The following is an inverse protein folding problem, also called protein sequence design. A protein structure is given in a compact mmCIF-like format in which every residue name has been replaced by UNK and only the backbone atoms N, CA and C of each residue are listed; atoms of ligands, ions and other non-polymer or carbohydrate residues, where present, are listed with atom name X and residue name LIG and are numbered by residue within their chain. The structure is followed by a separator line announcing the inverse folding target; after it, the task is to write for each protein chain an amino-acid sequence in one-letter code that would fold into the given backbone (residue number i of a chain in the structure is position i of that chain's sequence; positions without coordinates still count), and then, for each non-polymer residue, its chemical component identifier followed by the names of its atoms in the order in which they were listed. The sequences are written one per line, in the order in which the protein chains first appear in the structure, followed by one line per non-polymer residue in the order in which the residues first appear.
data_IF_480368786052
#
_entry.id   IF_480368786052
#
_cell.length_a   1.000
_cell.length_b   1.000
_cell.length_c   1.000
_cell.angle_alpha   90.00
_cell.angle_beta   90.00
_cell.angle_gamma   90.00
#
_symmetry.space_group_name_H-M   'P 1'
#
loop_
_entity.id
_entity.type
_entity.pdbx_description
1 polymer ?
#
# COMPACT_ATOMS: atom_id res chain seq x y z
N UNK A 1 -2.71 -19.70 -10.06
CA UNK A 1 -1.51 -18.40 -10.04
C UNK A 1 -2.20 -17.39 -10.90
N UNK A 2 -1.70 -16.03 -9.53
CA UNK A 2 -2.17 -14.64 -9.80
C UNK A 2 -1.47 -13.98 -10.32
N UNK A 3 -1.01 -13.24 -11.10
CA UNK A 3 -0.05 -12.18 -11.27
C UNK A 3 -0.05 -11.06 -11.87
N UNK A 4 -0.21 -10.29 -10.65
CA UNK A 4 -0.27 -8.58 -10.64
C UNK A 4 0.91 -8.10 -10.70
N UNK A 5 0.33 -6.77 -11.24
CA UNK A 5 1.41 -5.78 -11.45
C UNK A 5 1.64 -4.02 -11.05
N UNK A 6 2.30 -4.03 -9.48
CA UNK A 6 2.18 -2.78 -8.84
C UNK A 6 2.87 -1.88 -9.65
N UNK A 7 2.68 -0.29 -9.18
CA UNK A 7 4.11 0.31 -9.81
C UNK A 7 5.22 0.37 -9.27
N UNK A 8 5.67 -0.38 -8.69
CA UNK A 8 6.98 -0.44 -8.17
C UNK A 8 7.40 -2.04 -8.26
N UNK A 9 6.47 -2.76 -8.07
CA UNK A 9 6.77 -4.62 -8.13
C UNK A 9 5.96 -5.36 -8.56
N UNK A 10 6.42 -6.32 -9.51
CA UNK A 10 5.78 -7.64 -9.62
C UNK A 10 5.58 -8.46 -8.38
N UNK A 11 3.95 -9.25 -8.04
CA UNK A 11 3.44 -9.67 -7.54
C UNK A 11 3.08 -11.11 -8.28
N UNK A 12 3.71 -12.51 -7.93
CA UNK A 12 3.13 -13.19 -7.94
C UNK A 12 2.62 -14.01 -7.08
N UNK A 13 1.16 -14.57 -6.83
CA UNK A 13 0.29 -14.88 -6.47
C UNK A 13 0.51 -16.33 -6.08
N UNK A 14 0.61 -17.39 -5.27
CA UNK A 14 0.58 -18.41 -5.51
C UNK A 14 -0.29 -18.94 -4.38
N UNK A 15 -1.66 -19.15 -4.30
CA UNK A 15 -2.76 -19.46 -3.48
C UNK A 15 -2.74 -21.10 -3.41
N UNK A 16 -2.41 -21.78 -3.95
CA UNK A 16 -2.23 -23.24 -3.30
C UNK A 16 -1.17 -23.60 -3.01
N UNK A 17 0.24 -22.59 -2.33
CA UNK A 17 1.31 -22.82 -2.00
C UNK A 17 1.32 -21.77 -0.53
N UNK A 18 0.07 -20.95 -0.01
CA UNK A 18 -0.17 -19.91 1.15
C UNK A 18 0.48 -18.81 0.51
N UNK A 19 1.27 -18.57 -0.33
CA UNK A 19 2.17 -17.40 -0.22
C UNK A 19 1.89 -16.49 -1.60
N UNK A 20 2.70 -15.76 -1.44
CA UNK A 20 2.81 -14.14 -2.81
C UNK A 20 4.59 -13.79 -2.60
N UNK A 21 4.96 -14.10 -3.90
CA UNK A 21 5.97 -13.69 -3.92
C UNK A 21 6.60 -12.04 -4.68
N UNK A 22 6.91 -10.90 -4.33
CA UNK A 22 7.26 -9.42 -4.76
C UNK A 22 8.57 -9.24 -5.07
N UNK A 23 8.88 -9.02 -6.73
CA UNK A 23 9.97 -8.52 -7.32
C UNK A 23 10.22 -7.13 -7.20
N UNK A 24 11.36 -6.61 -7.41
CA UNK A 24 11.69 -5.44 -7.91
C UNK A 24 11.52 -4.57 -8.80
N UNK A 25 10.47 -4.89 -9.54
CA UNK A 25 10.20 -4.53 -11.30
C UNK A 25 9.26 -3.52 -11.74
N UNK A 26 9.55 -2.41 -11.60
CA UNK A 26 9.19 -1.50 -11.89
C UNK A 26 8.34 -0.95 -13.10
N UNK A 27 7.66 -2.07 -13.65
CA UNK A 27 6.97 -2.12 -15.00
C UNK A 27 6.43 -0.66 -15.23
N UNK A 28 5.28 -0.19 -14.70
CA UNK A 28 4.78 1.12 -14.84
C UNK A 28 5.33 2.34 -15.07
N UNK A 29 6.77 2.13 -14.64
CA UNK A 29 7.38 3.33 -14.80
C UNK A 29 8.35 3.07 -16.02
N UNK A 30 8.69 1.82 -16.28
CA UNK A 30 9.50 1.72 -17.48
C UNK A 30 8.42 2.17 -18.77
N UNK A 31 6.92 1.60 -18.95
CA UNK A 31 6.13 2.07 -19.92
C UNK A 31 6.10 3.33 -19.90
N UNK A 32 5.80 4.17 -18.55
CA UNK A 32 6.08 5.84 -18.94
C UNK A 32 7.15 6.63 -19.55
N UNK A 33 8.09 5.81 -19.34
CA UNK A 33 9.67 6.29 -19.92
C UNK A 33 9.66 6.08 -21.18
N UNK A 34 9.17 4.99 -21.82
CA UNK A 34 8.91 5.10 -23.35
C UNK A 34 7.94 6.13 -23.65
N UNK A 35 6.48 5.70 -23.40
CA UNK A 35 5.94 6.79 -23.68
C UNK A 35 6.30 7.61 -23.75
N UNK A 36 6.79 8.58 -22.66
CA UNK A 36 7.78 9.97 -22.50
C UNK A 36 8.59 9.88 -23.54
N UNK A 37 9.25 8.98 -24.01
CA UNK A 37 10.26 9.07 -25.25
C UNK A 37 10.02 9.07 -26.39
N UNK A 38 7.92 8.91 -26.81
CA UNK A 38 7.26 8.49 -28.22
C UNK A 38 6.92 9.81 -28.25
N UNK A 39 6.55 10.59 -27.23
CA UNK A 39 5.99 11.53 -27.29
C UNK A 39 7.19 12.83 -27.55
N UNK A 40 8.59 12.56 -26.49
CA UNK A 40 9.16 13.48 -27.01
C UNK A 40 10.33 13.59 -27.86
N UNK A 41 9.94 12.20 -28.77
CA UNK A 41 11.29 12.31 -29.98
C UNK A 41 12.17 11.21 -28.89
N UNK A 42 12.56 10.06 -29.85
CA UNK A 42 13.60 9.18 -29.45
C UNK A 42 14.75 10.12 -29.42
N UNK A 43 15.52 10.06 -28.53
CA UNK A 43 16.84 10.59 -28.21
C UNK A 43 17.73 9.71 -28.89
N UNK A 44 18.46 10.71 -30.12
CA UNK A 44 19.05 10.62 -30.82
C UNK A 44 20.43 10.35 -30.83
N UNK A 45 20.67 10.74 -29.17
CA UNK A 45 21.95 10.77 -28.67
C UNK A 45 22.04 9.82 -27.50
N UNK A 46 23.74 9.21 -26.91
CA UNK A 46 24.04 8.56 -26.02
C UNK A 46 23.46 9.16 -24.81
N UNK A 47 23.99 10.38 -24.69
CA UNK A 47 23.16 11.24 -23.41
C UNK A 47 21.85 11.11 -22.77
N UNK A 48 20.76 10.53 -24.05
CA UNK A 48 19.24 10.09 -23.60
C UNK A 48 19.31 8.60 -23.43
N UNK A 49 20.00 7.83 -23.73
CA UNK A 49 20.08 6.54 -23.74
C UNK A 49 20.63 6.37 -21.91
N UNK A 50 21.79 7.22 -21.75
CA UNK A 50 22.50 7.41 -20.56
C UNK A 50 21.07 7.36 -19.42
N UNK A 51 20.25 8.90 -19.92
CA UNK A 51 19.34 9.05 -19.20
C UNK A 51 18.24 8.34 -18.51
N UNK A 52 17.24 7.16 -19.80
CA UNK A 52 16.78 6.37 -19.19
C UNK A 52 17.28 5.12 -18.41
N UNK A 53 18.80 4.89 -18.66
CA UNK A 53 19.34 3.49 -17.72
C UNK A 53 19.17 3.78 -16.58
N UNK A 54 20.43 5.37 -16.10
CA UNK A 54 19.62 6.11 -15.10
C UNK A 54 17.95 5.72 -14.20
N UNK A 55 17.48 6.07 -15.20
CA UNK A 55 15.93 6.30 -14.67
C UNK A 55 15.34 4.84 -13.96
N UNK A 56 15.42 3.83 -15.00
CA UNK A 56 15.36 2.37 -14.75
C UNK A 56 15.75 1.90 -13.52
N UNK A 57 17.09 2.65 -13.12
CA UNK A 57 18.08 1.85 -11.92
C UNK A 57 17.74 2.29 -11.01
N UNK A 58 16.96 3.60 -11.20
CA UNK A 58 16.66 4.66 -9.63
C UNK A 58 15.41 3.65 -9.11
N UNK A 59 14.64 3.77 -9.87
CA UNK A 59 13.29 2.81 -10.05
C UNK A 59 13.45 1.42 -9.31
N UNK A 60 14.45 0.81 -10.06
CA UNK A 60 14.70 -0.52 -9.55
C UNK A 60 15.33 -0.20 -7.95
N UNK A 61 16.33 0.67 -7.54
CA UNK A 61 16.54 0.70 -6.15
C UNK A 61 15.97 0.93 -5.40
N UNK A 62 14.95 1.90 -6.03
CA UNK A 62 13.57 2.07 -4.76
C UNK A 62 12.46 0.91 -4.59
N UNK A 63 12.28 0.39 -5.39
CA UNK A 63 11.32 -0.97 -4.95
C UNK A 63 12.56 -1.80 -4.95
N UNK A 64 13.79 -2.03 -4.71
CA UNK A 64 14.88 -2.79 -3.87
C UNK A 64 14.18 -2.74 -2.16
N UNK A 65 14.78 -0.91 -2.62
CA UNK A 65 14.51 -0.57 -0.28
C UNK A 65 13.26 -1.08 -0.33
N UNK A 66 12.01 -0.81 -0.99
CA UNK A 66 10.38 -1.10 -0.77
C UNK A 66 10.99 -2.69 -0.01
N UNK A 67 11.26 -3.54 -0.80
CA UNK A 67 11.11 -4.84 0.06
C UNK A 67 11.92 -5.11 1.14
N UNK A 68 13.53 -4.17 1.08
CA UNK A 68 14.21 -4.83 2.19
C UNK A 68 13.63 -3.88 3.26
N UNK A 69 12.82 -2.83 3.12
CA UNK A 69 12.42 -2.16 4.66
C UNK A 69 11.09 -2.88 4.83
N UNK A 70 10.15 -3.44 4.36
CA UNK A 70 8.90 -4.29 4.52
C UNK A 70 9.57 -6.02 5.47
N UNK A 71 10.40 -6.23 4.90
CA UNK A 71 11.21 -7.56 5.23
C UNK A 71 11.86 -6.91 6.92
N UNK A 72 12.50 -5.83 7.18
CA UNK A 72 13.46 -5.34 8.16
C UNK A 72 12.06 -4.89 8.95
N UNK A 73 11.19 -4.29 8.82
CA UNK A 73 10.12 -3.76 9.43
C UNK A 73 9.36 -4.56 9.89
N UNK A 74 8.48 -6.20 9.38
CA UNK A 74 8.14 -6.97 10.08
C UNK A 74 9.51 -7.64 10.85
N UNK A 75 10.43 -7.82 10.76
CA UNK A 75 11.28 -8.67 11.28
C UNK A 75 11.45 -7.98 13.13
N UNK A 76 11.60 -6.66 13.03
CA UNK A 76 11.40 -6.05 14.26
C UNK A 76 10.25 -5.60 14.62
N UNK A 77 8.96 -5.31 14.15
CA UNK A 77 7.51 -4.90 14.78
C UNK A 77 6.81 -6.21 15.09
N UNK A 78 7.10 -7.32 14.11
CA UNK A 78 6.09 -8.52 14.45
C UNK A 78 4.72 -8.49 14.75
N UNK A 79 4.33 -7.21 14.53
CA UNK A 79 2.81 -6.40 14.85
C UNK A 79 1.84 -7.45 14.22
N UNK A 80 0.82 -8.03 14.61
CA UNK A 80 -0.72 -8.83 14.13
C UNK A 80 -0.98 -8.27 12.85
N UNK A 81 -0.77 -7.15 13.01
CA UNK A 81 -1.41 -5.87 11.56
C UNK A 81 -0.62 -6.23 10.07
N UNK A 82 0.65 -6.87 10.68
CA UNK A 82 1.27 -6.98 9.47
C UNK A 82 1.58 -8.50 8.72
N UNK A 83 0.95 -8.33 7.23
CA UNK A 83 0.79 -9.39 6.94
C UNK A 83 2.47 -10.07 7.07
N UNK A 84 2.64 -11.10 7.07
CA UNK A 84 4.12 -11.92 7.54
C UNK A 84 4.97 -11.59 6.20
N UNK A 85 6.16 -11.40 6.09
CA UNK A 85 7.17 -11.41 5.65
C UNK A 85 7.95 -12.52 5.79
N UNK A 86 8.01 -13.84 5.50
CA UNK A 86 8.86 -14.71 5.59
C UNK A 86 10.34 -14.64 5.29
N UNK A 87 10.76 -14.08 4.50
CA UNK A 87 11.87 -14.08 3.58
C UNK A 87 12.07 -13.01 3.05
N UNK A 88 13.37 -12.47 2.84
CA UNK A 88 13.72 -11.36 1.60
C UNK A 88 15.41 -11.75 1.51
N UNK A 89 15.42 -12.18 -0.21
CA UNK A 89 17.00 -11.77 -0.55
C UNK A 89 17.58 -10.77 -0.89
N UNK A 90 17.73 -10.41 0.42
CA UNK A 90 18.81 -9.04 0.24
C UNK A 90 17.60 -7.97 -0.80
N UNK A 91 16.08 -7.54 -0.29
CA UNK A 91 15.34 -6.85 -1.07
C UNK A 91 15.01 -7.51 -2.74
N UNK A 92 15.82 -8.25 -3.11
CA UNK A 92 15.57 -8.61 -4.84
C UNK A 92 14.19 -9.54 -4.51
N UNK A 93 13.88 -10.24 -3.89
CA UNK A 93 12.35 -10.40 -3.63
C UNK A 93 11.87 -10.49 -2.18
N UNK A 94 10.60 -10.60 -1.90
CA UNK A 94 10.00 -10.95 -0.83
C UNK A 94 8.96 -12.26 -0.73
N UNK A 95 8.76 -12.76 0.37
CA UNK A 95 8.05 -14.13 0.28
C UNK A 95 7.48 -13.77 1.27
N UNK A 96 5.98 -13.40 0.45
CA UNK A 96 5.02 -13.49 2.06
C UNK A 96 3.69 -14.31 2.21
N UNK A 97 3.20 -14.56 3.29
CA UNK A 97 2.05 -15.09 3.34
C UNK A 97 0.96 -14.73 2.34
N UNK A 98 0.43 -15.39 1.69
CA UNK A 98 -0.91 -15.20 0.89
C UNK A 98 -1.99 -14.99 1.97
N UNK A 99 -3.05 -13.66 1.44
CA UNK A 99 -4.16 -14.04 2.52
C UNK A 99 -5.20 -13.14 1.79
N UNK A 100 -6.33 -13.78 1.85
CA UNK A 100 -7.77 -13.53 1.07
C UNK A 100 -7.89 -11.50 1.15
N UNK A 101 -7.63 -11.13 -0.12
CA UNK A 101 -8.44 -9.50 -0.10
C UNK A 101 -9.72 -8.79 0.92
N UNK A 102 -9.01 -8.30 1.30
CA UNK A 102 -10.44 -7.41 2.11
C UNK A 102 -11.53 -7.03 0.84
N UNK A 103 -12.68 -7.48 1.30
CA UNK A 103 -13.71 -7.60 0.19
C UNK A 103 -14.96 -6.36 0.96
N UNK A 104 -14.60 -5.72 2.12
CA UNK A 104 -15.38 -4.51 2.68
C UNK A 104 -16.05 -3.41 1.25
N UNK A 105 -16.83 -2.46 1.27
CA UNK A 105 -17.06 -1.54 0.49
C UNK A 105 -15.94 -0.75 0.02
N UNK A 106 -15.45 -0.07 -0.85
CA UNK A 106 -14.79 0.81 -1.43
C UNK A 106 -13.96 1.59 -0.49
N UNK A 107 -15.41 2.37 0.10
CA UNK A 107 -15.30 3.42 0.68
C UNK A 107 -15.84 3.20 2.57
N UNK A 108 -16.04 2.09 2.41
CA UNK A 108 -16.18 2.00 3.75
C UNK A 108 -15.07 1.36 4.75
N UNK A 109 -13.68 0.86 4.01
CA UNK A 109 -12.23 0.78 4.81
C UNK A 109 -11.84 2.04 5.09
N UNK A 110 -11.90 2.87 4.02
CA UNK A 110 -11.05 4.43 4.43
C UNK A 110 -11.62 5.01 5.39
N UNK A 111 -13.24 4.73 5.50
CA UNK A 111 -13.93 5.72 6.65
C UNK A 111 -13.68 5.04 8.20
N UNK A 112 -13.94 3.75 7.84
CA UNK A 112 -13.16 3.36 9.59
C UNK A 112 -12.08 3.33 9.80
N UNK A 113 -10.80 3.44 9.42
CA UNK A 113 -9.73 3.66 9.23
C UNK A 113 -10.04 5.48 9.70
N UNK A 114 -10.12 6.45 8.81
CA UNK A 114 -10.46 7.74 9.41
C UNK A 114 -10.82 7.50 10.46
N UNK A 115 -11.78 6.91 11.03
CA UNK A 115 -13.00 6.96 12.19
C UNK A 115 -11.85 6.30 13.84
N UNK A 116 -11.15 5.29 13.22
CA UNK A 116 -10.72 4.85 14.43
C UNK A 116 -9.48 5.49 14.51
N UNK A 117 -8.86 6.28 13.59
CA UNK A 117 -7.18 7.28 13.56
C UNK A 117 -7.65 8.28 13.74
N UNK A 118 -9.06 9.09 14.25
CA UNK A 118 -9.82 10.51 14.24
C UNK A 118 -9.06 10.78 13.33
N UNK A 119 -9.07 10.58 11.76
CA UNK A 119 -8.10 11.25 10.79
C UNK A 119 -6.93 11.57 10.65
N UNK A 120 -6.20 11.08 11.95
CA UNK A 120 -4.80 11.32 12.14
C UNK A 120 -3.90 11.11 11.49
N UNK A 121 -4.38 9.78 10.49
CA UNK A 121 -3.26 8.51 9.70
C UNK A 121 -2.56 9.49 8.97
N UNK A 122 -3.18 10.98 8.59
CA UNK A 122 -2.93 11.27 7.14
C UNK A 122 -2.00 12.87 7.69
N UNK A 123 -1.81 12.45 8.69
CA UNK A 123 -0.34 13.51 9.25
C UNK A 123 1.02 12.52 9.11
N UNK A 124 0.98 11.46 9.07
CA UNK A 124 1.81 10.06 8.85
C UNK A 124 2.44 9.88 7.39
N UNK A 125 1.78 9.44 6.82
CA UNK A 125 1.31 8.77 5.67
C UNK A 125 0.49 9.35 4.51
N UNK A 126 0.71 8.99 2.87
CA UNK A 126 0.10 9.78 1.68
C UNK A 126 -1.47 8.51 1.96
N UNK A 127 -2.39 9.72 2.48
CA UNK A 127 -4.07 9.22 2.26
C UNK A 127 -4.10 7.36 1.09
N UNK A 128 -3.85 7.86 0.51
CA UNK A 128 -3.85 6.77 -0.62
C UNK A 128 -3.57 5.36 -0.67
N UNK A 129 -2.31 5.19 0.65
CA UNK A 129 -2.07 3.81 0.59
C UNK A 129 -3.37 2.92 1.53
N UNK A 130 -3.48 3.79 2.67
CA UNK A 130 -4.95 3.58 3.38
C UNK A 130 -6.27 3.13 3.24
N UNK A 131 -6.40 3.81 2.03
CA UNK A 131 -7.65 4.16 0.92
C UNK A 131 -7.56 2.88 -0.47
N UNK A 132 -6.52 2.28 -0.14
CA UNK A 132 -6.76 1.26 -1.51
C UNK A 132 -6.46 -0.17 -0.72
N UNK A 133 -7.74 -0.92 -0.60
CA UNK A 133 -8.36 -1.76 -0.30
C UNK A 133 -7.54 -2.89 -0.28
N UNK A 134 -7.19 -2.99 -1.70
CA UNK A 134 -5.91 -4.32 -2.78
C UNK A 134 -4.53 -3.95 -1.65
N UNK A 135 -4.03 -2.96 -1.01
CA UNK A 135 -3.02 -3.04 0.46
C UNK A 135 -3.45 -3.97 1.63
N UNK A 136 -4.97 -4.35 1.73
CA UNK A 136 -5.43 -5.38 2.95
C UNK A 136 -6.31 -6.69 2.61
N UNK A 137 -5.74 -7.58 3.49
CA UNK A 137 -6.26 -8.60 3.81
C UNK A 137 -7.08 -8.76 4.99
N UNK A 138 -8.08 -10.28 5.04
CA UNK A 138 -8.54 -10.28 5.89
C UNK A 138 -7.97 -11.90 6.49
N UNK A 139 -7.58 -11.81 7.46
CA UNK A 139 -7.44 -13.34 8.57
C UNK A 139 -7.87 -13.20 10.13
N UNK A 140 -8.70 -14.07 9.82
CA UNK A 140 -9.40 -15.16 11.13
C UNK A 140 -10.26 -13.11 11.42
N UNK A 141 -10.73 -12.53 10.53
CA UNK A 141 -11.64 -11.20 10.94
C UNK A 141 -10.84 -10.12 11.34
N UNK A 142 -9.87 -10.55 11.27
CA UNK A 142 -8.63 -9.26 11.34
C UNK A 142 -8.16 -9.01 10.56
N UNK A 143 -7.91 -7.39 10.60
CA UNK A 143 -7.31 -6.53 9.40
C UNK A 143 -5.95 -6.82 9.80
N UNK A 144 -4.85 -7.27 8.21
CA UNK A 144 -3.72 -7.07 7.86
C UNK A 144 -3.62 -6.51 6.78
N UNK A 145 -2.20 -5.64 6.73
CA UNK A 145 -1.83 -4.98 5.72
C UNK A 145 -0.42 -5.74 4.71
N UNK A 146 -0.30 -5.50 3.69
CA UNK A 146 0.84 -6.32 3.08
C UNK A 146 1.77 -5.50 2.20
N UNK A 147 1.08 -3.96 1.97
CA UNK A 147 2.32 -3.06 1.40
C UNK A 147 2.74 -2.34 2.62
N UNK A 148 3.66 -2.39 3.21
CA UNK A 148 4.53 -1.38 4.25
C UNK A 148 5.82 -1.49 4.31
N UNK A 149 6.26 -1.87 3.23
CA UNK A 149 7.60 -0.91 2.83
C UNK A 149 7.87 0.42 2.38
N UNK A 150 7.07 1.12 2.19
CA UNK A 150 7.16 2.43 2.72
C UNK A 150 7.15 3.57 3.80
N UNK A 151 8.33 4.16 4.47
CA UNK A 151 8.68 4.65 5.24
C UNK A 151 7.16 5.54 5.93
N UNK A 152 6.77 6.42 5.22
CA UNK A 152 6.03 6.97 5.97
C UNK A 152 4.26 6.33 6.46
N UNK A 153 4.67 4.83 5.67
CA UNK A 153 3.46 4.08 5.86
C UNK A 153 3.77 3.02 7.20
N UNK A 154 5.10 3.29 7.75
CA UNK A 154 5.68 2.27 8.88
C UNK A 154 5.65 3.22 10.02
N UNK A 155 5.48 4.66 9.81
CA UNK A 155 5.30 5.71 11.08
C UNK A 155 3.64 5.72 11.04
N UNK A 156 2.83 5.27 10.00
CA UNK A 156 1.37 5.54 10.48
C UNK A 156 1.25 4.43 11.47
N UNK A 157 1.89 3.15 10.80
CA UNK A 157 1.33 1.72 11.62
C UNK A 157 2.70 1.73 12.90
N UNK A 158 3.41 2.90 13.23
CA UNK A 158 3.92 3.16 15.01
C UNK A 158 3.00 3.41 15.53
N UNK A 159 2.68 4.44 15.25
CA UNK A 159 1.25 4.95 15.67
C UNK A 159 -0.71 4.29 16.26
N UNK A 160 -0.71 3.21 15.15
CA UNK A 160 -2.39 2.97 14.88
C UNK A 160 -2.12 1.79 14.91
N UNK A 161 -0.92 0.82 14.76
CA UNK A 161 -0.99 -0.59 14.56
C UNK A 161 -1.91 -1.30 15.63
N UNK A 162 -1.69 -1.10 16.81
CA UNK A 162 -2.82 -1.91 17.81
C UNK A 162 -4.25 -1.14 17.56
N UNK A 163 -4.47 0.08 17.64
CA UNK A 163 -6.10 0.43 17.08
C UNK A 163 -6.68 -0.13 16.53
N UNK A 164 -5.87 0.27 14.96
CA UNK A 164 -6.06 -0.42 13.73
C UNK A 164 -7.03 -2.46 14.07
N UNK A 165 -5.70 -2.76 14.73
CA UNK A 165 -5.80 -4.37 14.51
C UNK A 165 -7.14 -4.83 15.82
N UNK A 166 -7.12 -3.73 16.92
CA UNK A 166 -8.32 -4.42 17.75
C UNK A 166 -9.41 -3.52 17.21
N UNK A 167 -9.54 -2.16 16.92
CA UNK A 167 -11.07 -1.60 16.73
C UNK A 167 -11.43 -1.63 14.92
N UNK A 168 -11.37 -2.26 13.94
CA UNK A 168 -11.30 -2.76 13.11
C UNK A 168 -12.29 -3.74 12.64
N UNK A 169 -13.50 -3.44 12.28
CA UNK A 169 -14.73 -4.30 12.32
C UNK A 169 -14.98 -4.73 11.03
N UNK A 170 -14.80 -5.87 9.82
CA UNK A 170 -15.18 -6.24 8.75
C UNK A 170 -16.89 -5.71 8.75
N UNK A 171 -17.31 -6.18 9.70
CA UNK A 171 -19.05 -6.48 9.59
C UNK A 171 -19.77 -4.73 9.73
N UNK A 172 -18.82 -4.20 10.07
CA UNK A 172 -19.54 -2.65 10.40
C UNK A 172 -19.52 -1.84 9.62
N UNK A 173 -20.83 -1.10 9.17
CA UNK A 173 -21.02 -0.59 8.29
C UNK A 173 -21.10 0.81 8.81
N UNK A 174 -20.11 2.09 7.98
CA UNK A 174 -19.85 3.35 8.66
C UNK A 174 -20.90 4.24 7.54
N UNK A 175 -21.63 4.65 8.25
CA UNK A 175 -22.35 5.57 7.90
C UNK A 175 -21.51 7.12 7.14
N UNK A 176 -22.35 7.70 6.34
CA UNK A 176 -21.32 9.13 5.87
C UNK A 176 -21.75 10.29 6.74
N UNK A 177 -22.45 9.92 7.46
CA UNK A 177 -22.70 11.46 8.72
C UNK A 177 -21.67 11.00 9.47
N UNK A 178 -21.36 9.79 10.27
CA UNK A 178 -20.42 9.59 11.32
C UNK A 178 -18.85 9.86 10.87
N UNK A 179 -18.90 9.95 9.76
CA UNK A 179 -17.42 10.12 8.81
C UNK A 179 -17.11 11.43 8.98
N UNK A 180 -18.41 12.13 8.51
CA UNK A 180 -18.13 13.37 8.46
C UNK A 180 -18.09 14.26 9.61
N UNK A 181 -18.45 13.74 11.04
CA UNK A 181 -17.94 14.63 12.17
C UNK A 181 -16.69 14.38 12.53
N UNK A 182 -16.23 12.90 11.96
CA UNK A 182 -14.43 13.36 12.27
C UNK A 182 -13.79 13.97 11.44
N UNK A 183 -13.97 13.78 10.54
CA UNK A 183 -13.04 14.55 8.92
C UNK A 183 -13.35 15.80 8.96
N UNK A 184 -14.91 16.16 9.81
CA UNK A 184 -14.96 18.07 9.82
C UNK A 184 -15.74 18.53 10.90
N UNK A 185 -14.97 18.15 11.78
CA UNK A 185 -16.07 18.39 13.57
C UNK A 185 -16.24 19.82 13.39
N UNK A 186 -15.58 20.80 12.72
CA UNK A 186 -16.73 22.48 12.69
C UNK A 186 -16.92 22.98 11.33
N UNK A 187 -17.51 21.70 10.61
CA UNK A 187 -18.50 22.11 9.43
C UNK A 187 -20.05 22.06 9.98
N UNK A 188 -20.42 23.39 10.21
CA UNK A 188 -22.19 23.58 10.76
C UNK A 188 -22.87 23.18 9.42
N UNK A 189 -23.75 21.78 9.54
CA UNK A 189 -24.28 20.96 8.46
C UNK A 189 -25.53 22.05 8.08
N UNK A 190 -25.36 22.46 6.52
CA UNK A 190 -26.34 23.31 6.25
C UNK A 190 -27.78 22.68 6.72
N UNK A 191 -28.81 23.73 7.03
CA UNK A 191 -29.79 23.11 7.57
C UNK A 191 -31.00 22.99 5.91
N UNK A 192 -31.33 21.73 6.63
CA UNK A 192 -32.28 21.58 5.41
C UNK A 192 -33.41 22.48 5.12
N UNK A 193 -33.41 23.25 3.74
CA UNK A 193 -34.02 23.60 2.99
C UNK A 193 -35.72 23.15 3.05
N UNK A 194 -36.39 24.10 4.09
CA UNK A 194 -37.96 23.50 4.37
C UNK A 194 -38.45 24.14 3.07
#
# INVERSE_FOLDING_TARGET
MGISFGSWRLVLALPNLGIVIKFPFPLCNIGNVFIFWRCAGAPKSFKGINYLVRGIVKCFWKAFQINWHEFTYYRQSRHPILQPTHFSFLGLFNIQRYGLPCRTDNWNLPMQIDIITNDKIKEYCDPHHFQAQYNFNLVGGKLHIHDYGDVQTQQALDHFADILYEDFDPNREVNKDEWETVRWPNRKRPKPKE
#
